data_IF_216967038751
#
_entry.id   IF_216967038751
#
_cell.length_a   1.000
_cell.length_b   1.000
_cell.length_c   1.000
_cell.angle_alpha   90.00
_cell.angle_beta   90.00
_cell.angle_gamma   90.00
#
_symmetry.space_group_name_H-M   'P 1'
#
loop_
_entity.id
_entity.type
_entity.pdbx_description
1 polymer ?
#
# COMPACT_ATOMS: atom_id res chain seq x y z
N UNK A 1 -74.86 22.27 13.53
CA UNK A 1 -73.60 21.50 13.08
C UNK A 1 -72.66 22.42 11.78
N UNK A 2 -71.88 23.41 12.18
CA UNK A 2 -71.21 23.85 10.53
C UNK A 2 -69.90 23.71 10.80
N UNK A 3 -69.20 22.73 9.25
CA UNK A 3 -68.30 22.69 9.03
C UNK A 3 -67.39 23.86 8.22
N UNK A 4 -66.00 23.75 8.90
CA UNK A 4 -65.51 24.97 7.97
C UNK A 4 -63.72 24.59 7.80
N UNK A 5 -63.49 23.96 6.76
CA UNK A 5 -62.58 24.06 6.25
C UNK A 5 -61.56 24.69 5.70
N UNK A 6 -60.53 25.27 6.27
CA UNK A 6 -59.53 26.01 6.03
C UNK A 6 -57.88 25.38 6.09
N UNK A 7 -57.47 25.03 5.26
CA UNK A 7 -56.44 26.06 4.27
C UNK A 7 -55.09 26.03 4.84
N UNK A 8 -53.55 24.93 4.74
CA UNK A 8 -52.86 25.03 4.02
C UNK A 8 -52.40 26.36 4.53
N UNK A 9 -50.53 26.31 4.79
CA UNK A 9 -49.70 27.19 4.87
C UNK A 9 -48.31 26.51 5.33
N UNK A 10 -47.88 26.18 4.13
CA UNK A 10 -46.47 25.17 4.72
C UNK A 10 -45.55 26.44 4.32
N UNK A 11 -44.63 26.61 4.87
CA UNK A 11 -43.22 27.39 5.20
C UNK A 11 -41.83 26.37 4.40
N UNK A 12 -41.92 26.20 3.32
CA UNK A 12 -40.56 26.02 2.43
C UNK A 12 -39.56 26.41 3.10
N UNK A 13 -38.24 26.01 4.04
CA UNK A 13 -37.15 26.18 4.17
C UNK A 13 -36.28 25.66 3.49
N UNK A 14 -35.42 26.71 2.58
CA UNK A 14 -34.13 25.91 1.82
C UNK A 14 -33.27 26.42 2.36
N UNK A 15 -32.77 25.85 2.98
CA UNK A 15 -31.08 25.29 3.56
C UNK A 15 -30.52 25.36 2.11
N UNK A 16 -29.90 25.89 1.83
CA UNK A 16 -28.23 26.43 0.86
C UNK A 16 -27.64 25.70 1.01
N UNK A 17 -27.07 24.14 0.99
CA UNK A 17 -26.25 23.47 1.31
C UNK A 17 -24.80 24.29 0.59
N UNK A 18 -24.01 24.90 1.20
CA UNK A 18 -22.83 25.27 0.35
C UNK A 18 -22.02 24.01 0.42
N UNK A 19 -21.90 23.03 -0.57
CA UNK A 19 -20.83 22.28 -1.12
C UNK A 19 -19.81 23.00 -1.08
N UNK A 20 -19.15 22.64 0.08
CA UNK A 20 -17.88 22.51 0.23
C UNK A 20 -17.15 22.27 -1.14
N UNK A 21 -16.61 22.54 -2.16
CA UNK A 21 -15.79 21.78 -3.12
C UNK A 21 -14.66 21.52 -2.36
N UNK A 22 -13.94 20.48 -1.34
CA UNK A 22 -13.23 19.81 -1.64
C UNK A 22 -12.89 19.25 -2.80
N UNK A 23 -11.02 19.51 -2.43
CA UNK A 23 -10.84 19.20 -3.97
C UNK A 23 -10.65 17.47 -3.35
N UNK A 24 -10.97 16.82 -4.59
CA UNK A 24 -11.20 15.44 -4.35
C UNK A 24 -9.53 14.83 -4.23
N UNK A 25 -8.98 14.37 -2.70
CA UNK A 25 -7.58 14.13 -2.87
C UNK A 25 -7.44 13.19 -3.75
N UNK A 26 -6.11 13.28 -4.99
CA UNK A 26 -6.12 11.67 -5.47
C UNK A 26 -5.87 10.71 -4.35
N UNK A 27 -6.31 9.22 -4.76
CA UNK A 27 -6.13 8.59 -3.97
C UNK A 27 -4.87 7.36 -4.54
N UNK A 28 -4.14 6.74 -3.60
CA UNK A 28 -3.11 5.87 -3.49
C UNK A 28 -4.06 4.57 -4.41
N UNK A 29 -5.05 4.63 -4.31
CA UNK A 29 -6.08 3.57 -4.75
C UNK A 29 -6.18 3.52 -6.59
N UNK A 30 -6.33 4.73 -6.92
CA UNK A 30 -6.28 5.33 -8.32
C UNK A 30 -5.02 5.22 -9.23
N UNK A 31 -3.98 4.88 -8.61
CA UNK A 31 -2.35 4.60 -9.57
C UNK A 31 -2.72 3.33 -9.79
N UNK A 32 -2.22 3.20 -11.16
CA UNK A 32 -2.28 1.74 -11.96
C UNK A 32 -1.03 1.46 -11.87
N UNK A 33 -0.73 0.87 -10.26
CA UNK A 33 0.47 0.93 -9.81
C UNK A 33 0.74 -0.74 -10.82
N UNK A 34 0.52 -1.63 -11.77
CA UNK A 34 0.72 -2.77 -12.52
C UNK A 34 1.30 -2.21 -14.09
N UNK A 35 1.10 -0.74 -14.14
CA UNK A 35 1.36 -0.25 -15.05
C UNK A 35 2.15 0.96 -15.15
N UNK A 36 2.56 1.18 -13.81
CA UNK A 36 3.09 2.79 -13.22
C UNK A 36 4.64 2.90 -13.27
N UNK A 37 5.61 3.80 -13.70
CA UNK A 37 7.35 3.93 -12.90
C UNK A 37 6.85 4.39 -11.88
N UNK A 38 7.97 3.89 -10.71
CA UNK A 38 8.11 4.04 -9.75
C UNK A 38 9.88 4.08 -8.97
N UNK A 39 10.45 4.33 -7.59
CA UNK A 39 11.36 4.02 -7.24
C UNK A 39 10.93 2.70 -6.45
N UNK A 40 11.55 1.64 -6.98
CA UNK A 40 11.11 0.38 -5.58
C UNK A 40 12.58 0.18 -4.55
N UNK A 41 11.74 0.31 -3.49
CA UNK A 41 12.90 -0.03 -2.31
C UNK A 41 13.84 -1.19 -2.50
N UNK A 42 14.27 -1.30 -1.78
CA UNK A 42 15.44 -2.61 -2.02
C UNK A 42 14.95 -3.49 -1.86
N UNK A 43 14.60 -4.68 -2.81
CA UNK A 43 14.21 -6.04 -2.51
C UNK A 43 15.04 -7.19 -2.28
N UNK A 44 15.74 -8.01 -1.38
CA UNK A 44 16.63 -8.76 -0.72
C UNK A 44 17.96 -8.15 -1.41
N UNK A 45 18.54 -8.73 -2.39
CA UNK A 45 19.55 -8.72 -3.21
C UNK A 45 19.89 -7.16 -3.91
N UNK A 46 18.01 -6.98 -4.32
CA UNK A 46 18.20 -5.76 -5.43
C UNK A 46 18.35 -4.22 -4.56
N UNK A 47 19.28 -3.47 -5.11
CA UNK A 47 19.21 -2.53 -4.68
C UNK A 47 17.91 -1.49 -4.97
N UNK A 48 17.77 -0.15 -4.21
CA UNK A 48 16.57 0.61 -4.54
C UNK A 48 16.52 1.17 -6.28
N UNK A 49 15.64 1.47 -7.16
CA UNK A 49 16.01 1.08 -8.36
C UNK A 49 14.63 2.16 -9.01
N UNK A 50 14.11 2.81 -9.70
CA UNK A 50 13.28 3.79 -10.96
C UNK A 50 13.18 2.20 -11.68
N UNK A 51 11.99 1.81 -11.63
CA UNK A 51 11.14 0.49 -12.61
C UNK A 51 10.13 0.87 -13.38
N UNK A 52 9.93 0.71 -14.58
CA UNK A 52 8.70 1.14 -15.25
C UNK A 52 8.16 -0.10 -15.72
N UNK A 53 7.08 -0.49 -14.52
CA UNK A 53 6.10 -1.61 -14.86
C UNK A 53 4.99 -1.92 -16.40
N UNK A 54 5.34 -2.46 -16.80
CA UNK A 54 3.84 -3.12 -18.09
C UNK A 54 3.77 -3.87 -17.42
N UNK A 55 1.85 -4.43 -16.75
CA UNK A 55 1.22 -5.90 -16.73
C UNK A 55 1.78 -6.18 -15.28
N UNK A 56 2.25 -5.47 -14.50
CA UNK A 56 3.20 -6.01 -13.25
C UNK A 56 4.63 -6.38 -13.20
N UNK A 57 4.88 -6.25 -14.53
CA UNK A 57 6.53 -6.56 -14.40
C UNK A 57 7.39 -5.21 -15.27
N UNK A 58 8.48 -5.29 -14.70
CA UNK A 58 9.54 -4.28 -15.02
C UNK A 58 10.96 -4.86 -15.26
N UNK A 59 11.69 -4.04 -15.93
CA UNK A 59 13.23 -4.68 -16.14
C UNK A 59 13.99 -3.51 -15.98
N UNK A 60 15.90 -3.47 -15.21
CA UNK A 60 16.57 -2.53 -15.16
C UNK A 60 17.75 -2.93 -15.09
N UNK A 61 18.66 -2.83 -15.77
CA UNK A 61 19.75 -3.39 -15.68
C UNK A 61 19.98 -5.22 -16.25
N UNK A 62 20.43 -5.79 -15.21
CA UNK A 62 20.03 -7.36 -15.41
C UNK A 62 19.00 -7.32 -13.99
N UNK A 63 18.32 -6.90 -13.35
CA UNK A 63 17.37 -7.45 -12.50
C UNK A 63 15.81 -7.30 -12.72
N UNK A 64 14.96 -8.35 -12.67
CA UNK A 64 13.46 -8.39 -13.44
C UNK A 64 12.88 -8.28 -11.93
N UNK A 65 11.73 -6.67 -12.10
CA UNK A 65 10.84 -6.74 -11.11
C UNK A 65 9.13 -7.24 -11.17
N UNK A 66 9.06 -7.56 -10.39
CA UNK A 66 7.93 -8.11 -10.32
C UNK A 66 6.58 -7.93 -9.49
N UNK A 67 5.00 -7.75 -9.44
CA UNK A 67 4.42 -8.03 -8.71
C UNK A 67 4.68 -9.30 -8.19
N UNK A 68 4.42 -10.03 -7.14
CA UNK A 68 4.27 -11.20 -6.66
C UNK A 68 2.73 -11.81 -7.32
N UNK A 69 2.87 -12.62 -7.89
CA UNK A 69 1.38 -13.66 -8.58
C UNK A 69 0.31 -13.42 -7.55
N UNK A 70 -0.52 -13.37 -8.24
CA UNK A 70 -1.93 -14.01 -7.39
C UNK A 70 -1.84 -13.23 -6.06
N UNK A 71 -1.11 -12.02 -6.13
CA UNK A 71 -1.51 -11.59 -4.93
C UNK A 71 -2.05 -9.69 -4.95
N UNK A 72 -2.77 -9.59 -3.90
CA UNK A 72 -3.49 -8.24 -4.59
C UNK A 72 -2.75 -7.17 -3.67
N UNK A 73 -2.47 -5.81 -3.86
CA UNK A 73 -2.37 -4.21 -3.17
C UNK A 73 -2.81 -4.70 -2.15
N UNK A 74 -2.74 -4.40 -1.01
CA UNK A 74 -3.32 -3.88 0.14
C UNK A 74 -3.49 -2.16 0.34
N UNK A 75 -4.34 -1.41 0.96
CA UNK A 75 -4.35 -0.15 0.78
C UNK A 75 -4.59 0.00 2.43
N UNK A 76 -3.54 0.34 3.16
CA UNK A 76 -4.01 1.14 4.74
C UNK A 76 -3.50 1.79 5.18
N UNK A 77 -4.09 2.90 6.23
CA UNK A 77 -3.18 4.09 6.98
C UNK A 77 -1.71 3.42 7.18
N UNK A 78 -0.46 3.29 6.84
CA UNK A 78 0.05 2.82 7.73
C UNK A 78 1.28 3.76 8.16
N UNK A 79 1.46 5.34 7.85
CA UNK A 79 2.13 6.17 8.43
C UNK A 79 1.45 6.72 9.79
N UNK A 80 -0.48 6.63 9.41
CA UNK A 80 -1.07 7.45 10.84
C UNK A 80 -1.13 8.63 9.95
N UNK A 81 -0.88 9.28 9.12
CA UNK A 81 -1.79 10.22 8.34
C UNK A 81 -2.84 10.60 8.04
N UNK A 82 -3.75 9.47 8.27
CA UNK A 82 -5.86 9.68 8.19
C UNK A 82 -5.73 9.50 6.42
N UNK A 83 -4.83 8.91 5.76
CA UNK A 83 -5.00 8.99 4.22
C UNK A 83 -3.46 7.13 4.01
N UNK A 84 -4.30 6.64 3.02
CA UNK A 84 -4.16 5.05 3.07
C UNK A 84 -2.95 4.79 2.10
N UNK A 85 -1.88 4.17 2.30
CA UNK A 85 -0.72 3.64 1.76
C UNK A 85 -0.87 2.41 0.59
N UNK A 86 -0.16 2.39 0.22
CA UNK A 86 -0.41 1.11 -0.93
C UNK A 86 1.11 -0.29 -0.14
N UNK A 87 0.64 -1.31 0.05
CA UNK A 87 1.09 -2.71 0.20
C UNK A 87 1.58 -3.80 -0.69
N UNK A 88 2.61 -3.80 -1.11
CA UNK A 88 3.08 -4.31 -2.49
C UNK A 88 3.98 -5.28 -2.32
N UNK A 89 3.62 -6.87 -2.95
CA UNK A 89 4.28 -7.92 -2.34
C UNK A 89 4.83 -7.60 -3.54
N UNK A 90 6.82 -7.51 -3.85
CA UNK A 90 7.32 -7.15 -4.79
C UNK A 90 8.25 -8.33 -4.95
N UNK A 91 8.91 -8.43 -5.77
CA UNK A 91 9.59 -9.85 -6.11
C UNK A 91 10.60 -9.20 -6.94
N UNK A 92 12.09 -9.90 -6.51
CA UNK A 92 13.28 -9.05 -7.77
C UNK A 92 14.21 -10.31 -6.98
N UNK A 93 15.15 -10.15 -8.82
CA UNK A 93 15.96 -11.02 -8.84
C UNK A 93 16.56 -11.27 -10.36
N UNK A 94 18.14 -11.89 -10.22
CA UNK A 94 18.22 -11.97 -11.61
C UNK A 94 17.34 -12.64 -13.08
N UNK A 95 17.51 -12.79 -13.74
CA UNK A 95 16.57 -13.30 -15.15
C UNK A 95 16.36 -14.13 -14.80
N UNK A 96 17.31 -15.22 -14.77
CA UNK A 96 17.22 -16.95 -14.97
C UNK A 96 17.68 -17.67 -13.39
N UNK A 97 17.60 -16.73 -12.38
CA UNK A 97 17.32 -17.03 -10.84
C UNK A 97 16.24 -16.57 -9.96
N UNK A 98 16.38 -17.98 -8.75
CA UNK A 98 15.27 -17.53 -7.46
C UNK A 98 15.33 -15.68 -7.64
N UNK A 99 13.93 -15.53 -7.10
CA UNK A 99 13.66 -14.01 -6.62
C UNK A 99 13.49 -13.98 -5.36
N UNK A 100 14.19 -12.77 -4.47
CA UNK A 100 13.76 -12.75 -3.37
C UNK A 100 12.44 -11.97 -3.69
N UNK A 101 11.73 -12.04 -2.21
CA UNK A 101 10.11 -11.89 -2.34
C UNK A 101 10.41 -10.53 -0.98
N UNK A 102 10.05 -9.20 -0.96
CA UNK A 102 9.87 -8.61 0.09
C UNK A 102 8.21 -7.49 -0.11
N UNK A 103 7.48 -6.94 1.39
CA UNK A 103 7.11 -6.07 1.17
C UNK A 103 6.85 -4.50 1.09
N UNK A 104 6.61 -4.14 0.69
CA UNK A 104 7.32 -2.28 0.50
C UNK A 104 6.17 -1.64 0.69
N UNK A 105 6.08 -0.56 1.01
CA UNK A 105 5.35 0.39 1.16
C UNK A 105 5.54 1.33 0.50
N UNK A 106 4.73 2.12 -0.64
CA UNK A 106 4.09 3.15 -1.03
C UNK A 106 3.02 4.16 -1.42
N UNK A 107 3.34 5.25 -1.54
CA UNK A 107 2.41 6.74 -1.18
C UNK A 107 2.18 7.25 -1.95
N UNK A 108 1.52 8.38 -2.41
CA UNK A 108 1.35 9.65 -3.43
C UNK A 108 1.44 10.52 -2.39
N UNK A 109 2.06 12.18 -3.61
CA UNK A 109 1.66 13.08 -3.00
C UNK A 109 0.47 13.75 -2.47
N UNK A 110 -0.05 14.52 -1.81
CA UNK A 110 -1.46 14.98 -1.06
C UNK A 110 -1.84 15.57 -2.42
N UNK A 111 -3.16 15.03 -3.01
CA UNK A 111 -4.04 15.47 -4.05
C UNK A 111 -3.07 15.25 -5.33
N UNK A 112 -2.43 13.99 -4.97
CA UNK A 112 -1.68 14.07 -6.65
C UNK A 112 -1.76 12.09 -6.69
N UNK A 113 -1.41 11.55 -7.56
CA UNK A 113 -0.91 10.08 -7.93
C UNK A 113 0.21 10.12 -8.26
N UNK A 114 1.26 10.61 -8.18
CA UNK A 114 3.20 10.26 -8.27
C UNK A 114 3.28 9.32 -7.19
N UNK A 115 3.82 8.32 -7.67
CA UNK A 115 4.07 7.25 -6.39
C UNK A 115 5.61 7.53 -6.18
N UNK A 116 5.58 7.39 -4.56
CA UNK A 116 6.76 7.84 -3.51
C UNK A 116 7.25 6.71 -2.99
N UNK A 117 8.08 5.59 -2.53
CA UNK A 117 8.30 4.92 -2.03
C UNK A 117 8.08 5.20 -0.40
N UNK A 118 7.95 4.68 0.59
CA UNK A 118 7.65 4.76 2.28
C UNK A 118 9.06 3.76 2.78
N UNK A 119 8.91 2.42 1.61
CA UNK A 119 10.37 1.97 1.81
C UNK A 119 10.16 0.47 1.93
N UNK A 120 10.85 -0.58 2.64
CA UNK A 120 10.63 -1.57 2.47
C UNK A 120 10.29 -2.18 4.18
N UNK A 121 9.07 -2.63 4.01
CA UNK A 121 8.58 -3.14 5.42
C UNK A 121 9.50 -4.27 6.07
N UNK A 122 9.37 -5.59 4.85
CA UNK A 122 9.91 -6.50 5.13
C UNK A 122 10.81 -7.09 3.97
N UNK A 123 12.25 -7.38 3.97
CA UNK A 123 13.00 -8.55 3.28
C UNK A 123 13.41 -9.44 3.88
N UNK A 124 12.85 -10.11 3.53
CA UNK A 124 13.91 -11.66 4.57
C UNK A 124 15.22 -11.49 3.75
N UNK A 125 16.36 -12.06 4.58
CA UNK A 125 17.85 -12.15 3.89
C UNK A 125 18.08 -13.00 3.12
N UNK A 126 16.88 -14.00 3.26
CA UNK A 126 17.10 -15.70 2.14
C UNK A 126 16.06 -15.95 0.99
N UNK A 127 16.20 -15.62 -0.25
CA UNK A 127 15.33 -16.13 -0.59
C UNK A 127 13.93 -17.20 -0.62
N UNK A 128 14.35 -17.85 0.60
CA UNK A 128 13.41 -19.38 0.83
C UNK A 128 12.62 -18.99 2.18
N UNK A 129 12.85 -17.37 2.62
CA UNK A 129 12.08 -17.17 3.08
C UNK A 129 11.29 -15.95 2.65
N UNK A 130 9.57 -16.00 2.73
CA UNK A 130 8.84 -15.08 1.71
C UNK A 130 7.82 -14.63 2.18
N UNK A 131 7.51 -13.61 2.40
CA UNK A 131 6.65 -12.97 2.60
C UNK A 131 5.10 -13.15 2.09
N UNK A 132 4.18 -13.71 2.39
CA UNK A 132 3.11 -14.15 1.66
C UNK A 132 1.63 -13.34 1.85
N UNK A 133 1.47 -13.51 3.42
CA UNK A 133 0.53 -12.70 3.97
C UNK A 133 0.47 -11.45 4.51
N UNK A 134 -0.29 -10.41 4.28
CA UNK A 134 -0.25 -9.31 5.62
C UNK A 134 -1.31 -8.74 5.70
N UNK A 135 -1.83 -8.18 7.20
CA UNK A 135 -2.80 -7.56 7.83
C UNK A 135 -2.41 -6.40 8.02
N UNK A 136 -3.20 -5.41 8.10
CA UNK A 136 -3.01 -4.01 8.92
C UNK A 136 -3.81 -3.54 10.09
N UNK A 137 -3.71 -3.35 11.53
CA UNK A 137 -4.28 -2.97 12.63
C UNK A 137 -3.60 -2.18 13.28
N UNK A 138 -4.30 -1.15 13.69
CA UNK A 138 -4.14 -0.01 14.18
C UNK A 138 -2.67 0.67 13.60
N UNK A 139 -2.27 0.59 12.67
CA UNK A 139 -0.64 1.45 11.64
C UNK A 139 -0.25 0.02 12.18
N UNK A 140 -0.18 -0.75 12.55
CA UNK A 140 0.96 -2.33 13.00
C UNK A 140 0.47 -3.14 11.42
N UNK A 141 2.06 -3.70 11.10
CA UNK A 141 1.62 -4.47 9.95
C UNK A 141 2.43 -6.17 10.48
N UNK A 142 1.52 -6.63 10.26
CA UNK A 142 1.60 -8.52 10.92
C UNK A 142 1.70 -8.77 9.23
N UNK A 143 3.14 -9.50 9.37
CA UNK A 143 3.16 -10.23 7.63
C UNK A 143 3.89 -11.55 8.21
N UNK A 144 2.97 -12.36 7.67
CA UNK A 144 3.41 -13.98 7.53
C UNK A 144 4.33 -14.62 6.76
N UNK A 145 5.72 -15.58 7.22
CA UNK A 145 6.45 -15.46 6.21
C UNK A 145 6.56 -17.39 6.19
N UNK A 146 6.62 -17.38 5.14
CA UNK A 146 7.11 -19.05 5.27
C UNK A 146 8.16 -19.29 5.03
N UNK A 147 8.78 -20.11 5.51
CA UNK A 147 10.34 -21.05 5.18
C UNK A 147 10.49 -21.90 4.12
N UNK A 148 10.74 -21.68 3.38
CA UNK A 148 10.74 -22.97 2.10
C UNK A 148 11.84 -24.40 2.48
N UNK A 149 12.39 -23.70 3.33
CA UNK A 149 13.90 -24.88 3.80
C UNK A 149 13.26 -25.47 5.08
N UNK A 150 12.41 -25.08 5.43
CA UNK A 150 12.05 -25.98 6.61
C UNK A 150 10.76 -26.15 7.22
N UNK A 151 9.89 -25.61 6.02
CA UNK A 151 8.46 -25.98 5.91
C UNK A 151 7.32 -25.31 6.89
N UNK A 152 8.33 -24.68 7.80
CA UNK A 152 7.48 -23.85 9.28
C UNK A 152 7.28 -21.93 8.37
N UNK A 153 6.16 -21.67 9.19
CA UNK A 153 6.15 -19.98 8.86
C UNK A 153 6.30 -19.21 10.47
N UNK A 154 6.18 -17.98 9.88
CA UNK A 154 6.07 -17.59 11.41
C UNK A 154 5.83 -15.67 10.88
N UNK A 155 4.88 -15.14 12.03
CA UNK A 155 4.51 -13.83 11.82
C UNK A 155 5.80 -12.58 12.67
N UNK A 156 5.83 -11.89 11.53
CA UNK A 156 6.87 -10.93 12.30
C UNK A 156 6.11 -9.58 11.83
N UNK A 157 5.92 -8.35 13.28
CA UNK A 157 5.50 -7.09 13.21
C UNK A 157 6.30 -6.04 12.92
N UNK A 158 5.83 -4.85 12.25
CA UNK A 158 6.18 -3.59 11.82
C UNK A 158 5.51 -2.90 12.34
N UNK A 159 5.96 -1.38 12.08
CA UNK A 159 5.13 0.03 12.63
C UNK A 159 6.38 1.05 11.65
N UNK A 160 5.33 2.14 10.86
CA UNK A 160 6.14 2.98 10.84
C UNK A 160 6.44 4.10 11.93
N UNK A 161 7.76 4.40 11.97
CA UNK A 161 8.72 5.24 12.60
C UNK A 161 8.94 6.20 11.97
N UNK A 162 7.78 7.56 12.35
CA UNK A 162 8.04 8.65 11.62
C UNK A 162 9.34 9.57 12.17
N UNK A 163 9.94 9.13 13.02
CA UNK A 163 11.47 9.74 13.02
C UNK A 163 12.59 9.22 12.40
N UNK A 164 12.45 8.28 12.11
CA UNK A 164 13.23 7.51 10.94
C UNK A 164 13.13 7.16 9.77
N UNK A 165 11.75 7.94 9.58
CA UNK A 165 11.02 7.72 8.08
C UNK A 165 11.41 6.40 7.65
N UNK A 166 11.28 5.28 8.30
CA UNK A 166 11.33 3.98 7.80
C UNK A 166 10.00 3.28 8.74
N UNK A 167 9.75 1.78 8.00
CA UNK A 167 9.06 0.87 8.72
C UNK A 167 10.39 0.71 9.45
N UNK A 168 9.66 -0.23 10.97
CA UNK A 168 10.73 -0.66 11.95
C UNK A 168 9.89 -1.97 12.75
N UNK A 169 10.79 -3.07 13.10
CA UNK A 169 9.99 -4.47 13.88
C UNK A 169 9.85 -3.89 14.77
N UNK A 170 8.62 -4.01 15.56
CA UNK A 170 8.01 -4.07 16.87
C UNK A 170 8.11 -5.30 17.68
N UNK A 171 8.22 -6.66 16.96
CA UNK A 171 7.65 -7.94 18.16
C UNK A 171 8.95 -8.20 18.62
N UNK A 172 10.21 -7.96 18.34
CA UNK A 172 11.38 -7.83 18.61
C UNK A 172 11.61 -7.32 20.02
N UNK A 173 11.99 -8.66 20.58
CA UNK A 173 12.66 -8.97 21.89
C UNK A 173 14.15 -9.23 21.15
#
# INVERSE_FOLDING_TARGET
MRARIASSAGVLVAAALLAGGGVAAADVQQVDWRNAEFDVPPVGSCPQQRVSFTDGAGETGDRVYRFAPDKPIGYADVTGEGVEDALILMECGPRDAEFSRALIGMTTDPGGTAPHPLGTVVSPPVWTQVPEEFQVFHHDIAVWINDFDTGQGHTEHYRWASSAQAFVRIDGQ
#
